data_IF_778368339044
#
_entry.id   IF_778368339044
#
_cell.length_a   1.000
_cell.length_b   1.000
_cell.length_c   1.000
_cell.angle_alpha   90.00
_cell.angle_beta   90.00
_cell.angle_gamma   90.00
#
_symmetry.space_group_name_H-M   'P 1'
#
loop_
_entity.id
_entity.type
_entity.pdbx_description
1 polymer ?
#
# COMPACT_ATOMS: atom_id res chain seq x y z
N UNK A 1 6.18 -40.71 -40.82
CA UNK A 1 5.43 -39.17 -41.43
C UNK A 1 5.33 -38.43 -40.40
N UNK A 2 6.47 -37.59 -39.92
CA UNK A 2 6.22 -36.89 -38.57
C UNK A 2 5.28 -35.81 -38.96
N UNK A 3 3.99 -35.96 -37.77
CA UNK A 3 3.64 -34.30 -36.99
C UNK A 3 3.63 -34.11 -35.63
N UNK A 4 4.43 -33.27 -35.04
CA UNK A 4 5.04 -32.91 -34.14
C UNK A 4 3.81 -31.61 -32.90
N UNK A 5 4.15 -32.60 -31.60
CA UNK A 5 3.95 -31.65 -30.95
C UNK A 5 4.21 -29.76 -31.21
N UNK A 6 2.96 -29.27 -30.79
CA UNK A 6 3.05 -27.99 -30.55
C UNK A 6 1.78 -27.40 -29.93
N UNK A 7 1.38 -27.95 -29.09
CA UNK A 7 0.21 -26.91 -28.14
C UNK A 7 1.10 -25.72 -27.05
N UNK A 8 1.96 -25.04 -27.19
CA UNK A 8 2.84 -24.38 -26.41
C UNK A 8 1.80 -22.71 -26.48
N UNK A 9 1.80 -22.26 -25.90
CA UNK A 9 1.12 -20.72 -25.99
C UNK A 9 0.25 -20.31 -26.65
N UNK A 10 -0.51 -19.84 -25.67
CA UNK A 10 -0.57 -18.32 -25.10
C UNK A 10 -1.32 -18.19 -23.75
N UNK A 11 -0.38 -18.43 -22.98
CA UNK A 11 -0.71 -17.77 -21.79
C UNK A 11 -0.76 -16.49 -21.89
N UNK A 12 -2.30 -16.10 -21.91
CA UNK A 12 -2.56 -14.49 -21.70
C UNK A 12 -1.89 -13.91 -20.88
N UNK A 13 -0.67 -12.76 -21.42
CA UNK A 13 0.32 -11.87 -20.74
C UNK A 13 -1.17 -11.25 -19.98
N UNK A 14 -1.70 -11.27 -19.14
CA UNK A 14 -2.06 -10.51 -18.02
C UNK A 14 -1.00 -9.58 -17.44
N UNK A 15 -1.02 -8.28 -17.65
CA UNK A 15 0.33 -7.26 -17.44
C UNK A 15 0.08 -7.50 -15.43
N UNK A 16 1.06 -8.02 -15.17
CA UNK A 16 1.48 -7.79 -13.91
C UNK A 16 1.20 -6.62 -13.01
N UNK A 17 -0.35 -6.23 -13.02
CA UNK A 17 -1.03 -5.30 -12.37
C UNK A 17 -1.15 -5.94 -11.01
N UNK A 18 -0.73 -6.83 -10.46
CA UNK A 18 -0.81 -7.06 -8.80
C UNK A 18 -0.02 -5.60 -8.27
N UNK A 19 -0.93 -5.70 -7.33
CA UNK A 19 0.15 -4.65 -6.21
C UNK A 19 0.86 -5.49 -5.69
N UNK A 20 2.36 -4.99 -5.27
CA UNK A 20 3.46 -6.33 -4.82
C UNK A 20 4.21 -5.37 -3.99
N UNK A 21 4.43 -5.73 -2.46
CA UNK A 21 5.78 -5.05 -1.95
C UNK A 21 7.61 -5.23 -2.24
N UNK A 22 8.11 -4.53 -2.42
CA UNK A 22 9.24 -4.82 -2.65
C UNK A 22 10.19 -5.59 -1.27
N UNK A 23 11.11 -6.17 -1.18
CA UNK A 23 11.33 -6.59 -0.26
C UNK A 23 12.02 -5.81 1.50
N UNK A 24 12.71 -4.53 0.89
CA UNK A 24 12.59 -3.26 1.90
C UNK A 24 11.47 -3.04 2.54
N UNK A 25 10.06 -2.98 1.62
CA UNK A 25 8.75 -2.76 2.56
C UNK A 25 8.40 -3.77 3.07
N UNK A 26 8.75 -5.21 2.92
CA UNK A 26 7.92 -6.17 3.66
C UNK A 26 8.55 -6.05 4.46
N UNK A 27 10.11 -5.71 4.74
CA UNK A 27 11.02 -5.75 5.77
C UNK A 27 10.54 -4.76 7.09
N UNK A 28 9.98 -3.60 6.26
CA UNK A 28 9.42 -2.10 6.85
C UNK A 28 8.31 -2.60 7.63
N UNK A 29 7.29 -3.12 6.80
CA UNK A 29 5.97 -3.59 7.18
C UNK A 29 6.18 -4.85 8.60
N UNK A 30 6.62 -5.69 8.14
CA UNK A 30 7.34 -6.34 9.67
C UNK A 30 7.89 -5.95 10.81
N UNK A 31 8.58 -4.75 10.75
CA UNK A 31 9.60 -4.55 11.65
C UNK A 31 8.24 -3.47 12.69
N UNK A 32 7.50 -2.38 11.39
CA UNK A 32 6.24 -1.91 12.05
C UNK A 32 5.37 -2.78 12.99
N UNK A 33 4.77 -4.03 12.68
CA UNK A 33 4.16 -4.88 12.93
C UNK A 33 3.97 -5.79 14.37
N UNK A 34 5.86 -5.71 14.37
CA UNK A 34 6.51 -5.93 15.74
C UNK A 34 6.74 -5.22 16.92
N UNK A 35 6.61 -4.19 16.09
CA UNK A 35 6.98 -2.55 17.35
C UNK A 35 5.91 -2.95 18.21
N UNK A 36 4.87 -2.81 17.34
CA UNK A 36 3.42 -2.56 17.57
C UNK A 36 2.81 -3.43 18.86
N UNK A 37 3.12 -4.84 17.96
CA UNK A 37 2.61 -6.14 19.77
C UNK A 37 3.85 -6.07 20.54
N UNK A 38 5.04 -5.78 20.33
CA UNK A 38 5.51 -5.43 21.85
C UNK A 38 5.11 -4.36 22.89
N UNK A 39 4.41 -3.31 22.21
CA UNK A 39 4.11 -1.91 22.87
C UNK A 39 2.35 -2.10 23.21
N UNK A 40 1.99 -3.05 22.81
CA UNK A 40 0.33 -3.49 22.91
C UNK A 40 -0.63 -2.68 21.64
N UNK A 41 0.12 -1.67 20.74
CA UNK A 41 -0.43 -0.97 20.01
C UNK A 41 -1.14 -1.62 18.83
N UNK A 42 -2.03 -1.83 19.27
CA UNK A 42 -3.46 -2.86 19.08
C UNK A 42 -3.89 -1.74 17.60
N UNK A 43 -4.44 -0.55 17.82
CA UNK A 43 -4.83 0.63 17.32
C UNK A 43 -3.74 0.84 15.94
N UNK A 44 -2.70 0.93 16.03
CA UNK A 44 -1.32 1.00 15.00
C UNK A 44 -1.57 0.14 14.07
N UNK A 45 -1.42 -1.35 14.76
CA UNK A 45 -1.69 -2.57 14.01
C UNK A 45 -3.42 -2.63 13.02
N UNK A 46 -4.51 -2.04 13.45
CA UNK A 46 -5.31 -2.03 12.66
C UNK A 46 -5.57 -1.37 11.58
N UNK A 47 -5.23 -0.14 11.93
CA UNK A 47 -4.60 0.98 10.95
C UNK A 47 -4.17 0.80 9.67
N UNK A 48 -2.64 -0.14 10.17
CA UNK A 48 -1.82 -0.80 8.95
C UNK A 48 -2.66 -1.26 8.22
N UNK A 49 -3.38 -2.39 8.93
CA UNK A 49 -4.49 -3.89 8.01
C UNK A 49 -4.89 -2.90 7.08
N UNK A 50 -6.24 -1.67 7.74
CA UNK A 50 -6.86 -0.74 6.74
C UNK A 50 -6.15 -0.05 5.63
N UNK A 51 -4.92 0.19 5.89
CA UNK A 51 -4.43 1.07 4.70
C UNK A 51 -4.06 -0.03 3.80
N UNK A 52 -3.61 -1.02 4.24
CA UNK A 52 -2.85 -2.50 3.55
C UNK A 52 -4.33 -2.50 2.75
N UNK A 53 -5.67 -2.82 2.99
CA UNK A 53 -6.80 -3.13 2.06
C UNK A 53 -7.38 -1.82 1.09
N UNK A 54 -6.57 -0.70 0.91
CA UNK A 54 -6.78 0.40 0.39
C UNK A 54 -5.56 0.38 -0.79
N UNK A 55 -4.57 -0.11 -0.64
CA UNK A 55 -3.57 0.02 -1.33
C UNK A 55 -3.66 -1.20 -2.25
N UNK A 56 -4.19 -1.84 -1.72
CA UNK A 56 -4.31 -3.08 -2.83
C UNK A 56 -5.52 -2.96 -3.61
N UNK A 57 -6.45 -2.22 -3.49
CA UNK A 57 -7.77 -1.63 -4.20
C UNK A 57 -7.23 -0.18 -5.36
N UNK A 58 -5.86 -0.01 -5.41
CA UNK A 58 -5.50 1.39 -5.96
C UNK A 58 -5.85 0.82 -8.04
N UNK A 59 -5.91 1.32 -8.61
CA UNK A 59 -6.39 1.08 -10.00
C UNK A 59 -5.03 1.35 -10.52
N UNK A 60 -4.32 2.26 -9.90
CA UNK A 60 -2.99 2.31 -10.50
C UNK A 60 -1.61 1.69 -9.90
N UNK A 61 -0.85 0.85 -10.15
CA UNK A 61 0.05 0.61 -9.86
C UNK A 61 0.74 1.20 -9.00
N UNK A 62 1.17 1.01 -7.84
CA UNK A 62 2.14 2.55 -6.88
C UNK A 62 3.14 1.67 -5.42
N UNK A 63 4.33 2.46 -5.21
CA UNK A 63 4.96 1.27 -4.41
C UNK A 63 3.85 1.85 -2.70
N UNK A 64 3.84 0.61 -2.26
CA UNK A 64 3.44 0.53 -1.03
C UNK A 64 3.86 1.46 0.54
N UNK A 65 5.63 1.97 0.07
CA UNK A 65 5.82 2.90 0.92
C UNK A 65 5.71 4.68 0.60
N UNK A 66 5.39 4.48 -1.12
CA UNK A 66 4.87 5.52 -1.50
C UNK A 66 3.38 5.80 -0.87
N UNK A 67 2.58 4.98 -1.38
CA UNK A 67 0.80 5.07 -1.05
C UNK A 67 0.84 5.31 1.03
N UNK A 68 1.81 4.79 1.50
CA UNK A 68 1.67 4.99 3.10
C UNK A 68 1.78 6.16 3.21
N UNK A 69 2.93 6.63 2.98
CA UNK A 69 3.41 8.18 2.98
C UNK A 69 1.96 8.91 2.84
N UNK A 70 1.34 8.80 1.56
CA UNK A 70 0.44 9.46 1.42
C UNK A 70 -1.06 9.57 2.22
N UNK A 71 -1.08 7.94 2.60
CA UNK A 71 -2.14 7.89 3.54
C UNK A 71 -2.18 8.34 4.75
N UNK A 72 -0.97 8.22 5.04
CA UNK A 72 -0.94 8.58 6.96
C UNK A 72 -1.01 10.24 6.36
N UNK A 73 -0.48 10.71 5.99
CA UNK A 73 -0.54 12.54 5.64
C UNK A 73 -2.29 13.08 5.43
N UNK A 74 -2.97 12.12 5.01
CA UNK A 74 -4.27 12.61 4.11
C UNK A 74 -5.30 11.77 5.31
N UNK A 75 -4.81 10.87 6.36
CA UNK A 75 -5.83 10.34 7.50
C UNK A 75 -5.47 11.01 8.55
N UNK A 76 -4.20 11.83 8.92
CA UNK A 76 -3.81 12.90 10.23
C UNK A 76 -4.98 13.06 11.30
N UNK A 77 -6.07 14.01 10.16
CA UNK A 77 -6.34 14.53 11.20
C UNK A 77 -7.84 14.38 10.70
N UNK A 78 -8.32 12.89 10.31
CA UNK A 78 -9.99 12.75 10.58
C UNK A 78 -10.56 12.49 12.09
N UNK A 79 -11.74 12.56 12.25
CA UNK A 79 -12.05 11.81 13.41
C UNK A 79 -13.30 10.97 13.54
N UNK A 80 -12.69 9.90 12.55
CA UNK A 80 -13.51 8.72 12.01
C UNK A 80 -12.33 7.85 12.23
N UNK A 81 -13.13 6.68 11.69
CA UNK A 81 -12.30 5.30 11.13
C UNK A 81 -11.78 5.27 10.38
N UNK A 82 -10.17 4.91 10.59
CA UNK A 82 -9.11 4.82 9.96
C UNK A 82 -8.36 6.34 9.78
N UNK A 83 -8.20 7.19 11.19
CA UNK A 83 -7.27 8.22 11.46
C UNK A 83 -5.60 7.79 11.39
N UNK A 84 -4.87 7.77 10.49
CA UNK A 84 -3.64 7.84 11.03
C UNK A 84 -3.16 7.66 12.66
N UNK A 85 -2.48 6.90 12.99
CA UNK A 85 -1.52 6.75 14.16
C UNK A 85 -0.32 7.64 14.16
N UNK A 86 0.33 8.25 15.01
CA UNK A 86 1.60 8.64 15.18
C UNK A 86 2.44 7.94 15.09
N UNK A 87 2.61 6.19 15.80
CA UNK A 87 3.54 5.45 15.02
C UNK A 87 3.92 5.49 13.49
N UNK A 88 2.41 5.63 12.33
CA UNK A 88 2.23 5.46 11.63
C UNK A 88 2.82 6.51 10.51
N UNK A 89 2.50 7.57 11.15
CA UNK A 89 3.24 9.05 10.72
C UNK A 89 4.93 8.87 10.83
N UNK A 90 5.39 8.28 11.95
CA UNK A 90 6.45 8.59 12.04
C UNK A 90 7.03 7.28 10.99
N UNK A 91 6.81 6.30 11.02
CA UNK A 91 7.41 4.86 10.05
C UNK A 91 7.13 5.17 8.71
N UNK A 92 6.19 6.17 8.26
CA UNK A 92 5.68 6.63 7.10
C UNK A 92 5.22 8.15 6.42
N UNK A 93 6.59 9.06 6.94
CA UNK A 93 6.74 10.50 6.83
C UNK A 93 6.15 10.71 5.47
N UNK A 94 5.43 11.57 5.23
CA UNK A 94 5.30 12.25 3.63
C UNK A 94 6.86 12.79 2.85
N UNK A 95 6.91 11.84 2.02
CA UNK A 95 7.90 12.59 0.89
C UNK A 95 7.25 12.92 -0.07
N UNK A 96 7.71 14.40 -0.35
CA UNK A 96 7.05 14.86 -1.38
C UNK A 96 6.03 15.60 -1.45
N UNK A 97 5.38 16.26 -2.71
CA UNK A 97 3.90 16.48 -2.33
C UNK A 97 2.96 15.78 -1.92
N UNK A 98 2.03 16.16 -1.47
CA UNK A 98 0.41 15.54 -1.20
C UNK A 98 -0.15 14.86 -2.83
N UNK A 99 -0.52 14.09 -2.86
CA UNK A 99 -1.12 13.44 -3.58
C UNK A 99 -2.38 13.00 -3.44
N UNK A 100 -2.84 12.80 -1.98
CA UNK A 100 -3.46 12.26 -1.67
C UNK A 100 -5.00 13.39 -1.15
N UNK A 101 -5.62 13.79 -1.08
CA UNK A 101 -6.99 14.80 -0.46
C UNK A 101 -6.81 14.20 0.92
N UNK A 102 -7.08 15.10 1.50
CA UNK A 102 -7.90 14.96 3.43
C UNK A 102 -8.78 13.65 3.32
N UNK A 103 -8.94 12.79 3.96
CA UNK A 103 -9.77 12.20 4.15
C UNK A 103 -10.40 10.94 2.98
N UNK A 104 -9.32 10.99 1.98
CA UNK A 104 -9.14 10.14 0.88
C UNK A 104 -8.18 8.88 0.82
N UNK A 105 -8.41 7.89 0.17
CA UNK A 105 -8.06 6.78 0.22
C UNK A 105 -7.33 6.25 -0.87
N UNK A 106 -7.78 7.07 -2.26
CA UNK A 106 -7.62 6.82 -3.76
C UNK A 106 -6.36 7.92 -4.07
N UNK A 107 -4.97 7.17 -4.66
CA UNK A 107 -3.92 7.79 -5.85
C UNK A 107 -4.85 8.70 -6.92
N UNK A 108 -4.95 10.13 -6.77
CA UNK A 108 -4.78 10.86 -7.89
C UNK A 108 -3.63 11.32 -8.16
N UNK A 109 -3.36 10.90 -9.13
CA UNK A 109 -2.15 11.62 -10.61
C UNK A 109 -3.15 12.61 -10.69
N UNK A 110 -2.52 13.81 -10.58
CA UNK A 110 -3.19 14.62 -11.63
C UNK A 110 -2.58 14.21 -12.92
N UNK A 111 -3.63 14.03 -14.24
CA UNK A 111 -3.67 14.39 -14.52
C UNK A 111 -4.62 15.46 -15.09
N UNK A 112 -4.28 16.91 -15.28
CA UNK A 112 -4.88 17.88 -16.23
C UNK A 112 -3.72 18.61 -16.39
#
# INVERSE_FOLDING_TARGET
>A
MESKDNSNEKLSTIPDTRQSMNYCEREKLKSFAYSCERLGDTESLVCALIMITHWFRQSKKCQFNEFASQWTKAQKDIEKFGKSTKAMQDTWPLSGKPKMKKGKCYYRDHQN
#
